data_IF_817708759091
#
_entry.id   IF_817708759091
#
_cell.length_a   1.000
_cell.length_b   1.000
_cell.length_c   1.000
_cell.angle_alpha   90.00
_cell.angle_beta   90.00
_cell.angle_gamma   90.00
#
_symmetry.space_group_name_H-M   'P 1'
#
loop_
_entity.id
_entity.type
_entity.pdbx_description
1 polymer ?
#
# COMPACT_ATOMS: atom_id res chain seq x y z
N UNK A 1 -8.39 -17.79 18.43
CA UNK A 1 -9.21 -16.67 18.48
C UNK A 1 -8.39 -15.18 17.72
N UNK A 2 -8.38 -15.11 16.78
CA UNK A 2 -7.93 -14.12 16.23
C UNK A 2 -7.98 -12.75 16.85
N UNK A 3 -7.63 -11.83 16.64
CA UNK A 3 -7.69 -10.21 16.95
C UNK A 3 -7.68 -9.08 15.74
N UNK A 4 -7.51 -7.96 16.03
CA UNK A 4 -7.33 -7.04 15.77
C UNK A 4 -6.49 -6.08 16.23
N UNK A 5 -5.55 -5.57 16.14
CA UNK A 5 -4.55 -4.34 16.48
C UNK A 5 -4.88 -3.26 15.54
N UNK A 6 -5.22 -1.97 16.20
CA UNK A 6 -5.49 -0.74 15.73
C UNK A 6 -4.30 -0.13 15.92
N UNK A 7 -3.95 0.61 15.11
CA UNK A 7 -2.56 1.68 15.15
C UNK A 7 -2.94 2.99 14.67
N UNK A 8 -3.33 4.23 15.08
CA UNK A 8 -3.98 4.97 14.61
C UNK A 8 -3.16 5.82 14.66
N UNK A 9 -3.10 6.91 12.71
CA UNK A 9 -2.37 8.17 12.92
C UNK A 9 -0.70 7.77 13.10
N UNK A 10 -0.25 6.72 12.58
CA UNK A 10 0.99 6.65 12.14
C UNK A 10 1.28 7.49 11.43
N UNK A 11 2.75 8.41 11.92
CA UNK A 11 3.41 9.16 10.69
C UNK A 11 5.10 9.14 10.66
N UNK A 12 4.79 8.97 9.49
CA UNK A 12 5.99 8.30 8.64
C UNK A 12 7.17 9.53 7.90
N UNK A 13 8.36 9.95 7.96
CA UNK A 13 9.47 10.46 7.85
C UNK A 13 9.64 9.94 6.46
N UNK A 14 10.24 10.91 5.74
CA UNK A 14 10.49 10.33 3.99
C UNK A 14 10.49 9.25 4.07
N UNK A 15 9.24 8.34 3.73
CA UNK A 15 8.62 7.35 3.12
C UNK A 15 8.59 7.39 1.61
N UNK A 16 9.37 6.19 1.06
CA UNK A 16 9.18 5.76 -0.43
C UNK A 16 7.88 6.21 -1.11
N UNK A 17 7.73 7.49 -1.91
CA UNK A 17 6.74 7.82 -2.63
C UNK A 17 6.75 7.02 -4.27
N UNK A 18 8.06 6.62 -5.06
CA UNK A 18 7.74 5.87 -5.63
C UNK A 18 7.34 4.26 -5.41
N UNK A 19 6.42 3.93 -5.58
CA UNK A 19 5.21 2.93 -5.93
C UNK A 19 6.27 1.39 -6.28
N UNK A 20 6.47 1.73 -7.87
CA UNK A 20 7.53 0.89 -8.68
C UNK A 20 8.11 1.49 -9.77
N UNK A 21 8.35 0.90 -10.53
CA UNK A 21 9.56 1.89 -12.14
C UNK A 21 8.84 2.99 -12.42
N UNK A 22 7.17 2.86 -12.75
CA UNK A 22 7.00 3.85 -13.65
C UNK A 22 5.81 4.82 -12.99
N UNK A 23 5.54 4.34 -11.12
CA UNK A 23 4.02 5.11 -10.79
C UNK A 23 5.18 5.90 -9.69
N UNK A 24 4.89 7.09 -9.93
CA UNK A 24 5.33 7.40 -8.03
C UNK A 24 3.54 7.97 -7.84
N UNK A 25 3.74 8.01 -6.41
CA UNK A 25 2.57 7.92 -5.25
C UNK A 25 2.02 6.99 -5.17
N UNK A 26 0.26 6.99 -5.22
CA UNK A 26 -0.34 5.56 -4.46
C UNK A 26 0.01 5.50 -3.45
N UNK A 27 -1.25 4.40 -2.44
CA UNK A 27 -0.70 4.36 -1.52
C UNK A 27 -0.10 2.88 -1.23
N UNK A 28 1.02 3.07 -0.08
CA UNK A 28 1.72 1.97 -0.51
C UNK A 28 0.65 0.76 0.30
N UNK A 29 0.14 -0.20 -0.06
CA UNK A 29 -0.35 -1.35 0.29
C UNK A 29 0.45 -2.17 0.52
N UNK A 30 1.56 -2.68 -0.55
CA UNK A 30 2.34 -3.70 -1.06
C UNK A 30 3.57 -3.01 0.90
N UNK A 31 3.47 -2.46 0.96
CA UNK A 31 4.52 -1.80 2.49
C UNK A 31 3.66 -2.23 3.30
N UNK A 32 2.46 -2.00 3.39
CA UNK A 32 1.81 -2.29 4.29
C UNK A 32 1.40 -3.52 4.68
N UNK A 33 1.47 -4.46 3.77
CA UNK A 33 0.99 -6.09 4.02
C UNK A 33 2.53 -6.77 4.63
N UNK A 34 3.32 -6.25 4.13
CA UNK A 34 4.68 -6.57 4.16
C UNK A 34 5.10 -6.42 5.59
N UNK A 35 4.98 -4.95 5.96
CA UNK A 35 5.14 -4.28 7.42
C UNK A 35 3.86 -4.83 8.41
N UNK A 36 2.94 -5.50 8.55
CA UNK A 36 2.51 -6.06 9.07
C UNK A 36 2.47 -7.77 9.15
N UNK A 37 3.39 -8.30 8.05
CA UNK A 37 3.75 -9.62 8.27
C UNK A 37 5.34 -9.26 9.05
N UNK A 38 5.87 -8.49 8.71
CA UNK A 38 7.27 -8.10 10.09
C UNK A 38 7.23 -7.76 11.47
N UNK A 39 5.77 -7.29 11.64
CA UNK A 39 5.03 -7.19 12.78
C UNK A 39 4.73 -8.43 13.77
N UNK A 40 3.70 -9.22 12.49
CA UNK A 40 3.66 -10.45 13.08
C UNK A 40 4.61 -11.54 13.57
N UNK A 41 6.11 -11.92 12.90
CA UNK A 41 6.82 -12.29 12.71
C UNK A 41 8.11 -11.79 14.23
N UNK A 42 8.05 -11.01 14.54
CA UNK A 42 8.39 -9.99 15.39
C UNK A 42 7.77 -10.76 17.07
N UNK A 43 6.31 -10.66 16.57
CA UNK A 43 5.67 -10.86 18.06
C UNK A 43 5.15 -12.34 18.18
N UNK A 44 5.68 -13.50 17.09
CA UNK A 44 5.90 -14.91 17.20
C UNK A 44 4.37 -15.15 16.49
N UNK A 45 3.52 -14.53 16.12
CA UNK A 45 1.97 -14.85 15.32
C UNK A 45 2.38 -14.66 14.05
N UNK A 46 1.04 -15.29 13.29
CA UNK A 46 0.84 -14.90 11.79
C UNK A 46 -0.30 -13.47 11.32
N UNK A 47 0.24 -12.74 10.72
CA UNK A 47 -0.85 -11.99 10.16
C UNK A 47 -2.05 -12.44 8.92
N UNK A 48 -3.02 -12.05 9.69
CA UNK A 48 -4.11 -12.68 8.53
C UNK A 48 -4.56 -11.62 7.57
N UNK A 49 -4.13 -10.41 7.74
CA UNK A 49 -4.72 -9.50 6.78
C UNK A 49 -4.64 -7.67 6.97
N UNK A 50 -5.13 -7.20 6.61
CA UNK A 50 -4.58 -5.56 6.89
C UNK A 50 -5.74 -4.82 6.49
N UNK A 51 -6.38 -3.71 6.96
CA UNK A 51 -7.33 -2.54 6.90
C UNK A 51 -6.41 -1.23 6.86
N UNK A 52 -5.80 -0.73 5.61
CA UNK A 52 -5.06 0.75 5.24
C UNK A 52 -6.01 1.60 5.78
N UNK A 53 -5.70 2.51 6.14
CA UNK A 53 -6.83 4.24 6.20
C UNK A 53 -5.86 5.13 5.79
N UNK A 54 -5.91 5.87 4.78
CA UNK A 54 -4.99 6.81 4.66
C UNK A 54 -5.91 8.28 5.34
N UNK A 55 -4.94 9.06 5.92
CA UNK A 55 -5.25 10.39 6.59
C UNK A 55 -4.26 11.52 5.06
N UNK A 56 -2.93 11.33 5.14
CA UNK A 56 -2.32 12.54 4.44
C UNK A 56 -1.35 12.60 3.81
N UNK A 57 -0.77 13.06 2.81
CA UNK A 57 0.63 12.75 1.86
C UNK A 57 0.81 13.80 1.95
N UNK A 58 2.12 14.04 2.03
CA UNK A 58 2.84 15.29 1.92
C UNK A 58 4.43 15.10 1.24
N UNK A 59 3.92 15.53 -0.02
CA UNK A 59 5.27 15.22 -1.42
C UNK A 59 6.38 16.34 -1.28
N UNK A 60 7.75 15.63 -0.76
CA UNK A 60 8.69 16.40 -0.54
C UNK A 60 9.12 16.46 -2.40
N UNK A 61 8.83 18.18 -2.60
CA UNK A 61 9.82 18.26 -3.57
C UNK A 61 9.18 19.97 -3.76
N UNK A 62 9.46 20.12 -5.07
CA UNK A 62 8.87 21.82 -5.68
C UNK A 62 7.67 21.51 -6.48
N UNK A 63 7.47 22.61 -6.95
CA UNK A 63 6.59 22.62 -8.73
C UNK A 63 7.68 23.79 -9.27
N UNK A 64 7.98 22.76 -10.65
CA UNK A 64 8.56 23.64 -11.53
C UNK A 64 7.83 23.41 -12.98
N UNK A 65 7.63 24.51 -13.43
CA UNK A 65 7.18 24.18 -14.72
C UNK A 65 5.98 23.83 -15.22
N UNK A 66 5.32 23.91 -13.95
CA UNK A 66 4.12 22.96 -13.93
C UNK A 66 4.07 21.48 -13.51
N UNK A 67 5.49 20.97 -12.98
CA UNK A 67 6.02 19.59 -12.66
C UNK A 67 6.04 19.54 -11.71
N UNK A 68 5.91 18.25 -10.78
CA UNK A 68 6.35 17.96 -9.44
C UNK A 68 8.03 17.64 -9.85
N UNK A 69 8.72 18.57 -9.36
CA UNK A 69 10.01 17.83 -8.92
C UNK A 69 10.64 17.41 -7.46
N UNK A 70 10.87 16.07 -7.57
CA UNK A 70 10.91 15.69 -6.25
C UNK A 70 12.21 16.23 -5.61
N UNK A 71 12.24 16.24 -4.30
CA UNK A 71 13.67 16.84 -3.32
C UNK A 71 14.99 15.43 -3.56
N UNK A 72 15.53 15.82 -3.85
CA UNK A 72 17.02 15.23 -4.31
C UNK A 72 17.76 15.36 -2.99
N UNK A 73 17.86 13.62 -2.77
CA UNK A 73 18.97 13.75 -1.44
C UNK A 73 20.70 14.03 -2.11
N UNK A 74 21.39 14.26 -1.24
CA UNK A 74 22.78 14.49 -1.62
C UNK A 74 23.49 13.49 -2.41
N UNK A 75 23.79 13.85 -3.80
CA UNK A 75 24.61 12.96 -4.43
C UNK A 75 25.33 14.31 -6.03
N UNK A 76 25.56 13.48 -6.72
CA UNK A 76 26.78 14.01 -7.47
C UNK A 76 25.85 13.82 -9.02
N UNK A 77 24.98 15.20 -9.88
CA UNK A 77 24.22 14.75 -11.01
C UNK A 77 25.94 14.75 -12.39
N UNK A 78 24.84 14.10 -13.53
CA UNK A 78 25.69 13.36 -14.73
C UNK A 78 27.41 14.03 -14.62
N UNK A 79 28.28 13.37 -13.66
CA UNK A 79 29.85 13.44 -13.43
C UNK A 79 30.60 12.70 -14.96
N UNK A 80 30.79 13.73 -15.81
CA UNK A 80 31.80 13.05 -16.74
C UNK A 80 32.92 12.61 -16.38
N UNK A 81 33.77 11.88 -17.38
CA UNK A 81 35.42 11.89 -16.90
C UNK A 81 35.92 13.23 -16.34
N UNK A 82 35.68 14.31 -17.62
CA UNK A 82 36.59 15.89 -17.46
C UNK A 82 35.66 16.67 -16.20
N UNK A 83 35.04 16.34 -15.31
CA UNK A 83 33.67 16.92 -14.36
C UNK A 83 34.93 17.45 -13.13
N UNK A 84 35.26 18.14 -12.62
CA UNK A 84 35.60 18.44 -11.37
C UNK A 84 35.10 17.56 -10.07
N UNK A 85 34.19 16.95 -10.23
CA UNK A 85 33.71 16.26 -9.34
C UNK A 85 34.12 14.75 -9.16
N UNK A 86 34.49 14.25 -10.99
CA UNK A 86 35.11 12.71 -11.72
C UNK A 86 36.35 12.45 -10.77
N UNK A 87 36.91 13.49 -10.22
CA UNK A 87 38.48 13.00 -9.62
C UNK A 87 38.23 12.36 -7.85
N UNK A 88 37.04 12.96 -7.63
CA UNK A 88 36.61 13.03 -5.91
C UNK A 88 35.77 11.24 -5.83
N UNK A 89 36.54 10.56 -5.34
CA UNK A 89 36.19 9.27 -4.96
C UNK A 89 34.95 9.23 -3.83
N UNK A 90 34.48 10.17 -3.14
CA UNK A 90 33.39 10.17 -2.54
C UNK A 90 32.07 10.94 -3.19
N UNK A 91 32.49 11.31 -4.66
CA UNK A 91 30.85 11.54 -5.60
C UNK A 91 30.52 10.60 -5.61
N UNK A 92 29.10 10.30 -5.20
CA UNK A 92 28.35 9.13 -5.92
C UNK A 92 27.84 9.59 -6.67
N UNK A 93 27.09 9.24 -7.48
CA UNK A 93 25.89 9.52 -8.43
C UNK A 93 24.74 9.50 -7.89
N UNK A 94 24.30 10.86 -8.69
CA UNK A 94 22.62 10.83 -8.06
C UNK A 94 21.73 10.08 -8.19
N UNK A 95 21.20 9.11 -7.76
CA UNK A 95 19.79 9.03 -7.29
C UNK A 95 18.83 9.41 -7.25
N UNK A 96 17.96 9.44 -8.29
CA UNK A 96 16.74 9.95 -8.50
C UNK A 96 15.97 9.29 -7.47
N UNK A 97 14.74 10.09 -6.35
CA UNK A 97 14.78 9.54 -5.10
C UNK A 97 12.99 10.76 -4.60
N UNK A 98 12.34 9.99 -4.58
CA UNK A 98 11.37 10.58 -4.32
C UNK A 98 10.22 9.78 -3.22
N UNK A 99 10.39 11.04 -2.68
CA UNK A 99 9.86 10.60 -1.04
C UNK A 99 8.68 11.78 -0.59
N UNK A 100 7.85 11.44 0.37
CA UNK A 100 6.64 11.83 1.13
C UNK A 100 6.85 11.53 2.83
N UNK A 101 6.03 12.44 3.46
CA UNK A 101 5.75 12.06 4.62
C UNK A 101 4.67 11.78 4.53
N UNK A 102 4.11 10.90 5.16
CA UNK A 102 2.80 10.00 5.58
C UNK A 102 2.09 9.78 7.02
N UNK A 103 1.02 9.87 6.94
CA UNK A 103 -0.13 9.74 8.11
C UNK A 103 -1.03 8.91 7.51
N UNK A 104 -1.37 7.83 8.36
CA UNK A 104 -1.87 6.63 7.65
C UNK A 104 -2.70 6.38 9.24
N UNK A 105 -3.55 5.28 9.00
CA UNK A 105 -3.74 4.22 10.07
C UNK A 105 -3.78 2.74 9.67
N UNK A 106 -3.33 1.70 10.89
CA UNK A 106 -3.67 0.61 10.11
C UNK A 106 -4.19 -0.60 11.43
N UNK A 107 -5.18 -1.25 10.88
CA UNK A 107 -5.66 -2.37 11.91
C UNK A 107 -4.91 -3.88 10.96
N UNK A 108 -4.89 -4.25 11.68
CA UNK A 108 -3.48 -5.47 11.53
C UNK A 108 -4.46 -6.58 12.36
N UNK A 109 -5.31 -7.52 11.47
CA UNK A 109 -5.45 -8.84 11.97
C UNK A 109 -4.70 -9.83 12.22
N UNK A 110 -4.36 -10.25 13.50
CA UNK A 110 -3.07 -11.18 13.86
C UNK A 110 -4.20 -12.67 14.02
N UNK A 111 -3.04 -13.98 13.94
CA UNK A 111 -3.45 -15.25 14.68
C UNK A 111 -3.14 -15.33 15.53
N UNK A 112 -3.63 -14.33 16.82
CA UNK A 112 -3.21 -14.83 17.99
C UNK A 112 -4.37 -14.06 19.03
N UNK A 113 -4.68 -14.69 20.50
CA UNK A 113 -5.80 -14.29 21.71
C UNK A 113 -5.10 -13.91 22.32
N UNK A 114 -3.81 -13.74 22.42
CA UNK A 114 -2.83 -12.50 23.39
C UNK A 114 -1.48 -11.87 22.73
N UNK A 115 -2.63 -10.65 22.18
CA UNK A 115 -1.70 -9.68 21.65
C UNK A 115 -1.35 -8.60 22.77
N UNK A 116 -0.17 -8.03 22.65
CA UNK A 116 0.17 -7.26 23.82
C UNK A 116 0.46 -5.75 23.44
N UNK A 117 -0.34 -4.99 23.58
CA UNK A 117 -0.34 -3.66 23.15
C UNK A 117 0.47 -2.75 23.38
N UNK A 118 1.69 -3.08 24.41
CA UNK A 118 2.86 -2.71 24.81
C UNK A 118 4.24 -3.02 24.02
N UNK A 119 4.18 -4.76 23.87
CA UNK A 119 5.30 -5.29 23.16
C UNK A 119 5.48 -4.55 21.72
N UNK A 120 3.71 -4.78 20.49
CA UNK A 120 3.71 -3.87 19.89
C UNK A 120 3.87 -2.79 19.55
N UNK A 121 3.79 -1.14 20.72
CA UNK A 121 4.49 -0.14 20.57
C UNK A 121 6.05 -0.51 20.47
N UNK A 122 6.47 -0.80 21.50
CA UNK A 122 8.00 -1.51 21.81
C UNK A 122 8.66 -1.64 20.56
N UNK A 123 7.82 -2.48 19.44
CA UNK A 123 8.32 -2.76 17.87
C UNK A 123 7.96 -1.77 17.24
N UNK A 124 6.56 -0.89 17.27
CA UNK A 124 6.81 0.49 16.28
C UNK A 124 7.92 1.34 16.52
N UNK A 125 7.79 1.36 17.74
CA UNK A 125 9.30 2.70 17.60
C UNK A 125 10.68 2.79 16.83
N UNK A 126 11.03 1.12 16.63
CA UNK A 126 12.10 1.17 16.25
C UNK A 126 12.00 0.74 14.66
N UNK A 127 10.89 0.79 14.02
CA UNK A 127 10.54 0.14 13.23
C UNK A 127 11.05 1.40 11.95
N UNK A 128 10.33 0.55 10.44
CA UNK A 128 10.34 1.88 9.40
C UNK A 128 9.21 1.28 8.61
N UNK A 129 9.04 2.40 8.16
CA UNK A 129 7.68 2.13 6.93
C UNK A 129 7.89 2.53 5.48
N UNK A 130 7.49 1.82 4.20
CA UNK A 130 7.99 2.04 3.26
C UNK A 130 9.31 2.78 3.11
N UNK A 131 10.67 2.32 3.84
CA UNK A 131 11.99 2.83 3.94
C UNK A 131 11.80 4.38 4.98
N UNK A 132 10.83 4.60 4.93
CA UNK A 132 10.50 6.16 6.26
C UNK A 132 10.93 5.38 7.64
N UNK A 133 11.09 6.64 8.36
CA UNK A 133 11.03 6.34 10.10
C UNK A 133 9.66 6.74 10.31
N UNK A 134 8.99 6.10 11.60
CA UNK A 134 8.16 6.54 11.97
C UNK A 134 8.42 7.26 12.99
N UNK A 135 8.07 8.24 13.08
CA UNK A 135 8.16 9.41 14.77
C UNK A 135 7.12 9.33 15.36
N UNK A 136 5.82 8.89 14.96
CA UNK A 136 4.74 9.41 15.77
C UNK A 136 3.70 8.16 15.26
N UNK A 137 3.21 7.98 16.69
CA UNK A 137 1.73 7.00 16.14
C UNK A 137 1.04 6.89 17.77
N UNK A 138 -0.61 7.01 17.23
CA UNK A 138 -1.63 7.30 18.79
C UNK A 138 -1.34 6.14 19.46
N UNK A 139 -2.78 5.88 20.57
CA UNK A 139 -2.78 5.03 21.66
C UNK A 139 -3.21 3.27 21.04
N UNK A 140 -2.25 2.56 20.84
CA UNK A 140 -2.77 1.15 20.10
C UNK A 140 -4.00 0.13 20.98
N UNK A 141 -4.69 0.03 20.35
CA UNK A 141 -5.53 -0.80 21.11
C UNK A 141 -6.13 -1.85 20.16
N UNK A 142 -6.27 -3.27 21.21
CA UNK A 142 -6.77 -4.57 20.56
C UNK A 142 -8.53 -4.87 20.66
N UNK A 143 -8.93 -5.46 19.52
CA UNK A 143 -10.30 -5.55 19.24
C UNK A 143 -10.44 -7.25 19.37
N UNK A 144 -11.23 -7.84 19.49
CA UNK A 144 -11.82 -9.11 19.39
C UNK A 144 -12.00 -9.35 18.10
N UNK A 145 -12.22 -10.45 17.04
CA UNK A 145 -12.54 -11.27 15.87
C UNK A 145 -13.94 -10.37 15.33
N UNK A 146 -14.80 -10.00 16.04
CA UNK A 146 -16.48 -9.68 16.21
C UNK A 146 -16.06 -7.98 15.73
N UNK A 147 -15.52 -7.52 16.46
CA UNK A 147 -15.65 -6.02 16.99
C UNK A 147 -15.00 -5.53 15.99
N UNK A 148 -14.96 -6.16 14.99
CA UNK A 148 -14.32 -4.96 13.32
C UNK A 148 -14.53 -3.89 13.34
N UNK A 149 -16.01 -3.19 13.37
CA UNK A 149 -16.98 -2.00 13.44
C UNK A 149 -16.23 -1.25 14.30
N UNK A 150 -16.28 -1.87 15.72
CA UNK A 150 -15.33 -0.63 17.07
C UNK A 150 -14.14 -0.95 16.74
N UNK A 151 -13.53 -1.23 16.05
CA UNK A 151 -11.74 -1.47 15.73
C UNK A 151 -12.01 -0.23 14.82
N UNK A 152 -12.53 -0.12 13.72
CA UNK A 152 -12.91 1.06 12.76
C UNK A 152 -13.36 2.65 13.58
N UNK A 153 -14.23 2.58 13.85
CA UNK A 153 -14.78 3.68 14.76
C UNK A 153 -13.89 4.37 16.11
N UNK A 154 -12.56 3.58 16.37
CA UNK A 154 -11.21 4.04 16.99
C UNK A 154 -10.74 4.88 16.14
N UNK A 155 -10.70 5.19 14.53
CA UNK A 155 -10.01 5.52 13.76
C UNK A 155 -10.51 6.82 13.49
N UNK A 156 -12.37 7.33 13.04
CA UNK A 156 -12.94 8.09 13.29
C UNK A 156 -13.03 8.01 11.23
N UNK A 157 -11.77 9.01 10.83
CA UNK A 157 -11.84 9.80 10.04
C UNK A 157 -10.60 8.90 9.02
N UNK A 158 -10.63 9.35 7.59
CA UNK A 158 -9.86 9.27 6.55
C UNK A 158 -10.35 7.80 5.57
N UNK A 159 -9.60 7.78 4.44
CA UNK A 159 -9.83 7.21 3.93
C UNK A 159 -9.58 5.56 3.25
N UNK A 160 -10.52 4.81 3.29
CA UNK A 160 -10.50 3.53 3.24
C UNK A 160 -9.62 3.03 1.61
N UNK A 161 -9.02 2.02 1.37
CA UNK A 161 -8.68 1.41 0.32
C UNK A 161 -9.10 0.67 -0.36
N UNK A 162 -10.16 0.53 -1.54
CA UNK A 162 -10.23 -0.18 -2.01
C UNK A 162 -10.40 -0.69 -3.44
N UNK A 163 -10.16 -1.93 -3.27
CA UNK A 163 -9.54 -2.50 -5.12
C UNK A 163 -10.97 -2.48 -6.07
N UNK A 164 -10.27 -1.87 -6.87
CA UNK A 164 -11.23 -1.85 -8.11
C UNK A 164 -11.19 -2.15 -9.40
N UNK A 165 -10.78 -3.52 -9.48
CA UNK A 165 -10.23 -4.34 -10.53
C UNK A 165 -11.63 -4.52 -11.51
N UNK A 166 -12.63 -4.40 -10.87
CA UNK A 166 -14.08 -4.42 -11.22
C UNK A 166 -14.54 -3.59 -12.43
N UNK A 167 -13.48 -1.89 -11.94
CA UNK A 167 -13.71 -0.75 -13.27
C UNK A 167 -12.70 -0.72 -14.32
N UNK A 168 -11.66 -1.28 -13.81
CA UNK A 168 -10.84 -1.65 -15.01
C UNK A 168 -11.41 -2.78 -16.27
N UNK A 169 -11.69 -3.45 -15.77
CA UNK A 169 -12.20 -4.83 -16.20
C UNK A 169 -13.85 -4.05 -17.59
N UNK A 170 -14.39 -3.55 -16.48
CA UNK A 170 -16.04 -3.26 -16.92
C UNK A 170 -15.35 -1.66 -18.49
N UNK A 171 -14.23 -0.94 -17.93
CA UNK A 171 -13.78 -0.35 -18.83
C UNK A 171 -13.28 -0.66 -20.14
N UNK A 172 -12.77 -1.27 -19.95
CA UNK A 172 -12.09 -2.58 -20.94
C UNK A 172 -13.38 -3.01 -21.86
N UNK A 173 -13.87 -3.85 -21.47
CA UNK A 173 -15.18 -4.57 -22.11
C UNK A 173 -16.04 -3.76 -22.70
N UNK A 174 -16.78 -2.40 -22.18
CA UNK A 174 -17.16 -1.26 -22.54
C UNK A 174 -17.10 -0.90 -23.71
N UNK A 175 -15.60 -0.51 -23.54
CA UNK A 175 -14.35 0.58 -24.90
C UNK A 175 -13.80 -0.33 -25.58
N UNK A 176 -14.28 -1.89 -25.68
CA UNK A 176 -13.54 -2.46 -26.34
C UNK A 176 -12.12 -2.04 -26.53
N UNK A 177 -11.22 -1.97 -25.63
CA UNK A 177 -10.05 -1.56 -25.61
C UNK A 177 -9.03 -2.68 -24.82
N UNK A 178 -7.42 -2.37 -25.38
CA UNK A 178 -6.47 -3.36 -24.10
C UNK A 178 -6.53 -2.97 -22.96
N UNK A 179 -6.20 -4.01 -22.21
CA UNK A 179 -6.16 -3.38 -20.53
C UNK A 179 -4.82 -2.35 -19.98
N UNK A 180 -3.97 -1.87 -20.58
CA UNK A 180 -3.51 -0.85 -20.57
C UNK A 180 -3.34 0.43 -20.99
N UNK A 181 -4.70 0.68 -22.26
CA UNK A 181 -5.26 1.69 -22.81
C UNK A 181 -6.31 1.76 -21.69
N UNK A 182 -7.14 0.80 -21.37
CA UNK A 182 -8.40 1.00 -20.27
C UNK A 182 -8.06 1.80 -19.37
N UNK A 183 -6.34 1.08 -18.44
CA UNK A 183 -5.97 1.69 -17.20
C UNK A 183 -5.16 3.47 -17.48
N UNK A 184 -4.85 3.82 -18.61
CA UNK A 184 -4.31 4.88 -18.31
C UNK A 184 -5.43 5.43 -18.89
N UNK A 185 -6.60 5.26 -19.58
CA UNK A 185 -7.73 6.44 -19.75
C UNK A 185 -8.64 6.08 -18.37
N UNK A 186 -8.88 5.08 -18.13
CA UNK A 186 -9.61 5.20 -15.98
C UNK A 186 -8.55 6.25 -15.55
N UNK A 187 -7.26 6.32 -15.35
CA UNK A 187 -6.53 7.07 -14.30
C UNK A 187 -6.62 8.70 -14.86
N UNK A 188 -7.02 8.78 -15.89
CA UNK A 188 -6.78 9.94 -16.50
C UNK A 188 -8.50 11.04 -16.63
N UNK A 189 -9.31 10.02 -16.02
CA UNK A 189 -11.20 10.55 -15.96
C UNK A 189 -11.03 11.70 -14.44
N UNK A 190 -11.57 12.74 -14.68
CA UNK A 190 -12.03 13.56 -13.59
C UNK A 190 -13.26 12.60 -12.90
N UNK A 191 -13.24 13.18 -11.83
CA UNK A 191 -15.11 12.61 -10.94
C UNK A 191 -16.12 12.92 -11.48
N UNK A 192 -15.98 13.72 -12.49
CA UNK A 192 -17.93 13.78 -12.77
C UNK A 192 -17.59 12.81 -14.34
N UNK A 193 -17.46 13.01 -15.38
CA UNK A 193 -17.08 11.79 -16.45
C UNK A 193 -17.17 10.14 -15.86
N UNK A 194 -16.36 9.90 -14.64
CA UNK A 194 -16.65 8.36 -14.18
C UNK A 194 -17.51 8.46 -13.46
N UNK A 195 -18.34 8.78 -12.91
CA UNK A 195 -19.32 8.91 -12.10
C UNK A 195 -20.50 8.68 -13.56
N UNK A 196 -20.47 9.71 -14.17
CA UNK A 196 -21.42 9.43 -15.46
C UNK A 196 -21.50 8.12 -16.36
N UNK A 197 -19.66 7.99 -16.40
CA UNK A 197 -19.82 6.35 -17.42
C UNK A 197 -19.68 5.18 -16.74
N UNK A 198 -19.90 5.23 -15.47
CA UNK A 198 -20.08 3.65 -14.37
C UNK A 198 -21.89 4.15 -13.96
N UNK A 199 -22.26 5.20 -14.09
CA UNK A 199 -23.71 5.22 -13.41
C UNK A 199 -23.47 5.50 -11.95
N UNK A 200 -22.44 5.36 -11.30
CA UNK A 200 -21.90 5.13 -9.80
C UNK A 200 -21.63 6.78 -9.36
N UNK A 201 -22.67 7.30 -8.22
CA UNK A 201 -22.37 8.41 -7.63
C UNK A 201 -21.01 8.46 -6.50
N UNK A 202 -21.07 7.37 -5.70
CA UNK A 202 -20.18 6.98 -4.95
C UNK A 202 -18.67 6.95 -5.36
N UNK A 203 -18.47 6.88 -6.60
CA UNK A 203 -17.00 6.47 -7.94
C UNK A 203 -16.43 8.04 -6.98
N UNK A 204 -15.32 8.71 -6.83
CA UNK A 204 -14.18 9.40 -6.30
C UNK A 204 -13.27 8.87 -5.92
N UNK A 205 -12.27 9.50 -6.53
CA UNK A 205 -10.84 9.75 -6.51
C UNK A 205 -10.23 8.47 -6.50
N UNK A 206 -10.19 7.87 -7.73
CA UNK A 206 -9.10 6.75 -8.19
C UNK A 206 -7.87 7.11 -8.14
N UNK A 207 -7.14 5.69 -8.11
CA UNK A 207 -5.69 5.76 -8.29
C UNK A 207 -5.32 4.57 -8.48
N UNK A 208 -3.56 4.33 -8.62
CA UNK A 208 -3.19 3.11 -9.31
C UNK A 208 -1.90 2.68 -7.55
N UNK A 209 -1.66 1.31 -7.51
CA UNK A 209 -0.47 1.34 -6.57
C UNK A 209 -0.09 -0.31 -6.87
N UNK A 210 0.93 -0.55 -6.65
CA UNK A 210 1.75 -1.77 -6.53
C UNK A 210 0.87 -2.98 -5.78
N UNK A 211 0.46 -3.66 -6.37
CA UNK A 211 -0.46 -4.31 -5.97
C UNK A 211 -0.10 -6.13 -5.94
N UNK A 212 1.14 -6.24 -6.56
CA UNK A 212 1.57 -7.88 -6.77
C UNK A 212 2.93 -7.78 -7.56
N UNK A 213 3.27 -9.20 -7.81
CA UNK A 213 4.81 -9.17 -8.74
C UNK A 213 4.74 -10.49 -9.61
N UNK A 214 4.55 -10.65 -10.49
CA UNK A 214 4.84 -11.38 -11.16
C UNK A 214 5.95 -11.95 -11.89
N UNK A 215 6.81 -13.40 -11.40
CA UNK A 215 7.64 -13.63 -11.98
C UNK A 215 8.36 -14.10 -13.09
N UNK A 216 9.44 -13.74 -13.57
CA UNK A 216 10.12 -14.05 -14.79
C UNK A 216 10.48 -15.10 -15.16
N UNK A 217 11.04 -15.90 -13.99
CA UNK A 217 11.65 -17.15 -14.07
C UNK A 217 10.85 -17.82 -12.78
N UNK A 218 11.39 -19.25 -13.21
CA UNK A 218 10.93 -19.94 -12.31
C UNK A 218 11.50 -19.91 -10.70
N UNK A 219 11.27 -19.55 -9.58
CA UNK A 219 12.07 -19.41 -8.52
C UNK A 219 12.86 -20.62 -8.27
N UNK A 220 14.28 -20.36 -7.52
CA UNK A 220 15.01 -21.19 -7.41
C UNK A 220 16.12 -20.72 -6.46
N UNK A 221 16.62 -21.65 -5.57
CA UNK A 221 17.12 -21.63 -4.20
C UNK A 221 18.54 -21.50 -4.63
N UNK A 222 19.06 -22.09 -6.07
CA UNK A 222 20.60 -22.22 -6.49
C UNK A 222 21.40 -20.92 -6.67
N UNK A 223 20.53 -19.63 -6.41
CA UNK A 223 21.27 -18.50 -6.61
C UNK A 223 21.64 -18.28 -5.33
N UNK A 224 23.32 -17.67 -5.48
CA UNK A 224 24.18 -16.85 -4.17
C UNK A 224 23.97 -15.80 -4.11
N UNK A 225 24.43 -15.41 -2.66
CA UNK A 225 24.45 -13.84 -2.62
C UNK A 225 23.21 -12.72 -2.36
N UNK A 226 22.12 -13.65 -2.09
CA UNK A 226 20.55 -13.11 -2.05
C UNK A 226 20.56 -12.25 -0.88
N UNK A 227 20.30 -11.26 -0.74
CA UNK A 227 20.45 -9.97 0.16
C UNK A 227 18.95 -10.60 1.58
N UNK A 228 19.41 -10.52 2.78
CA UNK A 228 18.51 -10.69 3.90
C UNK A 228 17.45 -12.15 3.59
N UNK A 229 18.11 -12.91 2.83
CA UNK A 229 17.79 -14.68 2.61
C UNK A 229 17.76 -15.00 4.37
N UNK A 230 16.63 -15.45 5.02
CA UNK A 230 16.57 -16.19 6.29
C UNK A 230 17.91 -17.45 6.65
N UNK A 231 18.19 -17.81 5.50
CA UNK A 231 18.64 -18.88 4.97
C UNK A 231 18.98 -18.97 3.35
N UNK A 232 20.39 -18.38 3.08
CA UNK A 232 21.05 -19.00 2.06
C UNK A 232 20.79 -19.79 0.80
N UNK A 233 20.52 -20.95 1.75
CA UNK A 233 20.50 -22.42 0.90
C UNK A 233 19.19 -22.53 0.29
N UNK A 234 18.34 -22.16 1.25
CA UNK A 234 16.78 -22.23 0.90
C UNK A 234 15.72 -21.49 0.75
N UNK A 235 16.40 -20.32 0.60
CA UNK A 235 15.36 -19.06 0.35
C UNK A 235 15.44 -18.99 -1.34
N UNK A 236 14.15 -19.33 -2.04
CA UNK A 236 14.05 -19.47 -3.32
C UNK A 236 14.17 -18.27 -4.04
N UNK A 237 14.55 -17.91 -4.93
CA UNK A 237 14.51 -16.65 -5.66
C UNK A 237 13.91 -16.92 -7.02
N UNK A 238 13.29 -15.58 -7.47
CA UNK A 238 13.16 -15.15 -8.60
C UNK A 238 13.05 -13.60 -8.88
N UNK A 239 13.85 -13.35 -10.10
CA UNK A 239 13.43 -12.01 -11.26
C UNK A 239 12.16 -11.72 -11.05
N UNK A 240 11.48 -10.50 -10.80
CA UNK A 240 10.23 -9.98 -10.84
C UNK A 240 9.38 -8.87 -11.54
N UNK A 241 8.73 -8.65 -12.22
CA UNK A 241 7.86 -7.19 -12.55
C UNK A 241 6.74 -6.48 -11.73
N UNK A 242 7.01 -5.41 -11.67
CA UNK A 242 5.26 -4.88 -10.68
C UNK A 242 4.27 -5.16 -11.35
N UNK A 243 3.46 -6.04 -10.70
CA UNK A 243 1.34 -5.84 -10.94
C UNK A 243 0.69 -4.73 -10.27
N UNK A 244 0.57 -3.50 -10.90
CA UNK A 244 -0.41 -2.47 -10.97
C UNK A 244 -1.40 -2.60 -11.19
N UNK A 245 -2.11 -2.77 -10.00
CA UNK A 245 -3.81 -2.17 -9.89
C UNK A 245 -4.60 -0.58 -9.87
N UNK A 246 -5.74 -0.89 -10.13
CA UNK A 246 -6.84 0.10 -9.89
C UNK A 246 -6.90 0.19 -8.18
N UNK A 247 -7.24 1.55 -7.69
CA UNK A 247 -7.76 1.83 -6.18
C UNK A 247 -8.52 2.80 -6.27
N UNK A 248 -9.47 2.72 -4.76
CA UNK A 248 -10.07 4.12 -4.72
C UNK A 248 -10.10 4.32 -3.12
N UNK A 249 -9.87 5.86 -3.05
CA UNK A 249 -10.45 5.96 -1.15
C UNK A 249 -11.36 6.48 -1.57
N UNK A 250 -11.84 5.05 -0.78
CA UNK A 250 -13.11 5.46 -0.05
C UNK A 250 -13.74 6.43 1.34
N UNK A 251 -14.00 7.54 1.64
CA UNK A 251 -14.55 7.78 3.01
C UNK A 251 -14.79 6.60 4.13
N UNK A 252 -13.71 6.46 5.08
CA UNK A 252 -14.18 5.80 6.48
C UNK A 252 -15.58 6.17 6.86
N UNK A 253 -15.94 7.46 7.02
CA UNK A 253 -17.12 8.06 7.58
C UNK A 253 -18.30 7.59 6.98
N UNK A 254 -18.03 7.52 5.45
CA UNK A 254 -19.54 6.94 4.68
C UNK A 254 -19.41 5.54 4.92
N UNK A 255 -18.51 4.18 4.95
CA UNK A 255 -18.46 3.36 5.06
C UNK A 255 -19.29 2.79 6.27
N UNK A 256 -18.39 3.85 8.16
CA UNK A 256 -19.30 3.14 8.98
C UNK A 256 -20.87 3.96 9.34
N UNK A 257 -21.52 5.09 8.00
CA UNK A 257 -22.30 5.59 8.53
C UNK A 257 -23.60 4.47 8.13
N UNK A 258 -23.06 3.62 6.51
CA UNK A 258 -23.47 3.25 5.93
C UNK A 258 -23.82 1.65 6.03
N UNK A 259 -22.97 1.35 6.97
CA UNK A 259 -22.86 0.00 7.46
C UNK A 259 -23.95 0.11 8.96
N UNK A 260 -23.89 1.21 9.09
CA UNK A 260 -25.23 1.31 10.62
C UNK A 260 -26.55 1.56 10.28
N UNK A 261 -27.12 1.49 8.66
CA UNK A 261 -27.63 1.37 7.93
C UNK A 261 -28.54 0.12 7.67
N UNK A 262 -29.99 -0.33 8.10
CA UNK A 262 -30.14 -1.29 7.77
C UNK A 262 -30.41 -1.86 6.47
N UNK A 263 -30.89 -1.03 6.06
CA UNK A 263 -31.17 -1.16 4.62
C UNK A 263 -29.95 -1.07 3.13
N UNK A 264 -28.76 -0.65 3.54
CA UNK A 264 -28.04 -0.81 2.58
C UNK A 264 -26.92 -1.92 2.95
N UNK A 265 -27.08 -3.00 2.25
CA UNK A 265 -26.50 -4.01 2.51
C UNK A 265 -24.83 -4.12 1.80
N UNK A 266 -24.25 -3.19 1.07
CA UNK A 266 -22.70 -2.70 0.77
C UNK A 266 -22.05 -2.98 1.50
N UNK A 267 -21.97 -2.59 2.94
CA UNK A 267 -21.07 -2.36 3.97
C UNK A 267 -21.26 -3.54 5.29
N UNK A 268 -22.27 -3.97 4.91
CA UNK A 268 -22.52 -5.02 6.25
C UNK A 268 -21.42 -6.51 6.04
N UNK A 269 -20.98 -6.38 5.37
CA UNK A 269 -19.59 -7.52 5.40
C UNK A 269 -17.90 -6.28 5.44
N UNK A 270 -17.94 -5.51 6.44
CA UNK A 270 -16.60 -4.91 6.62
C UNK A 270 -15.36 -5.72 6.81
N UNK A 271 -15.26 -7.07 7.15
CA UNK A 271 -14.23 -8.14 6.61
C UNK A 271 -13.76 -7.45 5.69
N UNK A 272 -14.29 -7.78 4.12
CA UNK A 272 -14.21 -7.53 2.95
C UNK A 272 -13.31 -6.16 2.63
N UNK A 273 -13.28 -5.59 3.41
CA UNK A 273 -12.16 -4.01 3.47
C UNK A 273 -10.72 -4.57 3.97
N UNK A 274 -10.48 -5.80 4.16
CA UNK A 274 -8.99 -6.74 5.07
C UNK A 274 -8.27 -7.01 3.15
N UNK A 275 -7.27 -6.52 3.44
CA UNK A 275 -6.35 -6.65 2.52
C UNK A 275 -5.20 -8.06 2.56
N UNK A 276 -5.25 -9.21 1.75
CA UNK A 276 -4.38 -9.94 2.37
C UNK A 276 -3.50 -10.59 0.80
N UNK A 277 -2.65 -11.50 1.31
CA UNK A 277 -1.65 -11.61 0.14
C UNK A 277 -1.49 -13.15 0.38
N UNK A 278 -1.81 -12.78 -1.32
CA UNK A 278 -1.80 -14.99 -1.39
C UNK A 278 -0.58 -15.01 -3.06
N UNK A 279 -0.50 -16.66 -3.36
CA UNK A 279 0.03 -16.48 -4.42
C UNK A 279 -1.40 -17.51 -5.32
N UNK A 280 -1.99 -16.62 -6.00
CA UNK A 280 -2.86 -17.31 -6.87
C UNK A 280 -2.22 -18.65 -7.78
N UNK A 281 -1.46 -18.06 -8.34
CA UNK A 281 -0.56 -18.93 -9.68
C UNK A 281 0.95 -19.01 -8.94
N UNK A 282 1.99 -20.22 -9.32
CA UNK A 282 3.21 -20.29 -8.93
C UNK A 282 4.33 -19.19 -9.39
N UNK A 283 3.83 -17.99 -10.05
CA UNK A 283 4.37 -17.15 -10.82
C UNK A 283 3.67 -16.24 -10.42
N UNK A 284 2.44 -15.74 -9.64
CA UNK A 284 2.13 -14.48 -9.53
C UNK A 284 1.93 -14.59 -7.67
N UNK A 285 2.43 -13.50 -7.26
CA UNK A 285 1.76 -13.03 -5.88
C UNK A 285 1.62 -11.60 -6.17
N UNK A 286 0.23 -11.74 -5.25
CA UNK A 286 -0.74 -10.63 -5.36
C UNK A 286 -1.31 -10.42 -4.07
N UNK A 287 -1.54 -8.87 -3.56
CA UNK A 287 -2.17 -8.31 -2.67
C UNK A 287 -3.98 -8.32 -3.25
N UNK A 288 -5.28 -8.65 -2.35
CA UNK A 288 -6.16 -8.98 -2.62
C UNK A 288 -7.11 -8.95 -1.53
N UNK A 289 -8.40 -7.62 -1.92
CA UNK A 289 -9.44 -7.45 -1.29
C UNK A 289 -10.20 -9.12 -1.37
N UNK A 290 -11.02 -8.96 -0.40
CA UNK A 290 -12.15 -10.41 -0.24
C UNK A 290 -13.05 -9.41 -1.25
N UNK A 291 -13.40 -8.18 -1.42
CA UNK A 291 -14.19 -7.33 -2.05
C UNK A 291 -14.71 -8.33 -3.69
N UNK A 292 -15.92 -8.54 -3.40
CA UNK A 292 -16.61 -9.54 -4.52
C UNK A 292 -17.51 -8.37 -4.87
N UNK A 293 -16.81 -7.84 -6.25
CA UNK A 293 -17.92 -6.79 -6.55
C UNK A 293 -18.63 -5.93 -5.42
N UNK A 294 -18.26 -4.23 -5.26
CA UNK A 294 -19.05 -3.50 -4.57
C UNK A 294 -20.11 -3.24 -5.83
N UNK A 295 -21.57 -3.80 -5.50
CA UNK A 295 -22.29 -3.71 -6.76
C UNK A 295 -22.85 -2.11 -6.19
#
# INVERSE_FOLDING_TARGET
MSRYAVIPRIRVQNANMQSNGFLLGGVPLMAANMFAHNLARQLGTQDQGIIYIHHDQQRLGGQAYGKFTPAQRRGAVFIGKKDYSSKNKYALSLQPTASCHLEFSLIIKFASSRLSPEKLTHILKRSRFAGGQIIEFSEISTHHENELESALKKIKTGFVILDRQDLLIEYQQRNRINRIQAFTQLLALKSDPLRTFFNDQSLSWISATNLGYALLETATDQRTGIRQAQDQHSTAHAYAEPLTGIVQYFSLGEILRKSAEADDPSWHELEQLLWTYQWPQDDIFLLQQNCTNAN
#
